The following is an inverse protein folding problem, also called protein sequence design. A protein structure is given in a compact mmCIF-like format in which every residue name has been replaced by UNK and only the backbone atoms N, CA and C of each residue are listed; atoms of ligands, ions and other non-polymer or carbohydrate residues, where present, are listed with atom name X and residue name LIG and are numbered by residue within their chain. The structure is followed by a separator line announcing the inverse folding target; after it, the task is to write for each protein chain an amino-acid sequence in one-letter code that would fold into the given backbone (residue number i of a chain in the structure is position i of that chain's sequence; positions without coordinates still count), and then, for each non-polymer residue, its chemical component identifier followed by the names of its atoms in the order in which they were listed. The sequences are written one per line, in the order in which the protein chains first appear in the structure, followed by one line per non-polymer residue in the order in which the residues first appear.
data_IF_705741606161
#
_entry.id   IF_705741606161
#
_cell.length_a   1.000
_cell.length_b   1.000
_cell.length_c   1.000
_cell.angle_alpha   90.00
_cell.angle_beta   90.00
_cell.angle_gamma   90.00
#
_symmetry.space_group_name_H-M   'P 1'
#
loop_
_entity.id
_entity.type
_entity.pdbx_description
1 polymer ?
#
# COMPACT_ATOMS: atom_id res chain seq x y z
N UNK A 1 -0.17 -28.16 -10.61
CA UNK A 1 -1.42 -27.44 -10.30
C UNK A 1 -1.49 -25.81 -9.53
N UNK A 2 0.26 -25.53 -9.37
CA UNK A 2 0.58 -24.53 -8.40
C UNK A 2 1.18 -23.28 -8.78
N UNK A 3 1.29 -22.73 -10.09
CA UNK A 3 2.00 -22.00 -10.90
C UNK A 3 1.15 -20.23 -10.98
N UNK A 4 -0.65 -20.61 -10.96
CA UNK A 4 -1.48 -19.75 -10.91
C UNK A 4 -1.72 -18.93 -10.18
N UNK A 5 -1.19 -19.56 -8.69
CA UNK A 5 -1.63 -18.81 -7.41
C UNK A 5 -0.54 -17.73 -6.81
N UNK A 6 0.70 -17.45 -7.53
CA UNK A 6 1.90 -16.58 -6.83
C UNK A 6 1.97 -15.27 -7.47
N UNK A 7 1.16 -15.31 -9.64
CA UNK A 7 0.89 -14.02 -9.52
C UNK A 7 0.06 -13.29 -9.62
N UNK A 8 -1.19 -14.20 -9.18
CA UNK A 8 -2.54 -13.46 -8.43
C UNK A 8 -2.20 -12.49 -6.94
N UNK A 9 -1.55 -13.67 -6.25
CA UNK A 9 -0.92 -13.13 -5.03
C UNK A 9 -0.10 -11.71 -5.14
N UNK A 10 0.96 -11.56 -5.54
CA UNK A 10 1.86 -10.65 -5.85
C UNK A 10 0.71 -9.35 -6.71
N UNK A 11 -0.24 -10.06 -7.65
CA UNK A 11 -0.80 -8.88 -8.20
C UNK A 11 -1.73 -7.64 -7.19
N UNK A 12 -2.87 -9.29 -6.50
CA UNK A 12 -3.93 -8.73 -4.84
C UNK A 12 -2.81 -7.92 -3.91
N UNK A 13 -1.30 -8.24 -3.41
CA UNK A 13 -0.76 -7.33 -2.92
C UNK A 13 0.16 -6.14 -3.24
N UNK A 14 0.05 -6.04 -4.75
CA UNK A 14 0.05 -4.35 -5.28
C UNK A 14 -1.19 -3.90 -4.94
N UNK A 15 -2.30 -4.31 -5.47
CA UNK A 15 -3.53 -3.67 -5.42
C UNK A 15 -4.02 -3.07 -3.96
N UNK A 16 -3.20 -4.04 -3.25
CA UNK A 16 -3.74 -3.65 -1.56
C UNK A 16 -2.99 -2.69 -1.09
N UNK A 17 -1.37 -2.56 -1.16
CA UNK A 17 -0.60 -1.85 -1.18
C UNK A 17 -0.88 -0.43 -1.93
N UNK A 18 -1.13 -0.54 -3.01
CA UNK A 18 -1.95 0.74 -3.41
C UNK A 18 -3.40 1.36 -3.20
N UNK A 19 -4.42 0.74 -2.75
CA UNK A 19 -5.60 1.24 -2.08
C UNK A 19 -5.02 2.08 -0.19
N UNK A 20 -4.03 1.07 0.08
CA UNK A 20 -3.81 1.58 1.46
C UNK A 20 -3.01 2.95 1.15
N UNK A 21 -2.35 3.16 0.38
CA UNK A 21 -1.12 4.43 -0.26
C UNK A 21 -2.38 5.48 -0.04
N UNK A 22 -3.48 4.95 -1.10
CA UNK A 22 -4.17 6.51 -1.31
C UNK A 22 -5.69 6.65 -0.22
N UNK A 23 -5.59 5.90 0.77
CA UNK A 23 -6.27 5.97 1.88
C UNK A 23 -4.78 7.03 3.27
N UNK A 24 -3.89 6.00 3.08
CA UNK A 24 -3.28 7.16 3.77
C UNK A 24 -3.35 8.48 3.34
N UNK A 25 -2.70 8.70 2.35
CA UNK A 25 -2.94 10.40 1.62
C UNK A 25 -4.32 10.84 2.08
N UNK A 26 -5.66 10.47 1.60
CA UNK A 26 -6.95 11.01 2.29
C UNK A 26 -7.15 10.94 3.36
N UNK A 27 -6.10 10.17 4.52
CA UNK A 27 -6.45 10.68 5.78
C UNK A 27 -5.21 11.48 5.74
N UNK A 28 -4.09 12.35 5.44
CA UNK A 28 -3.25 12.68 5.79
C UNK A 28 -3.41 14.22 5.12
N UNK A 29 -4.32 14.33 4.06
CA UNK A 29 -5.00 15.47 3.69
C UNK A 29 -6.35 16.02 4.37
N UNK A 30 -7.31 14.94 4.72
CA UNK A 30 -7.84 15.47 5.96
C UNK A 30 -6.98 15.74 7.56
N UNK A 31 -6.20 15.30 7.62
CA UNK A 31 -5.15 16.38 8.84
C UNK A 31 -4.62 17.76 8.28
N UNK A 32 -4.60 17.71 7.25
CA UNK A 32 -3.58 19.41 6.87
C UNK A 32 -4.58 19.99 6.62
N UNK A 33 -5.79 19.56 5.48
CA UNK A 33 -6.96 20.60 4.76
C UNK A 33 -8.02 19.73 5.55
N UNK A 34 -8.20 19.78 7.19
CA UNK A 34 -9.50 20.04 7.79
C UNK A 34 -10.97 20.61 7.87
N UNK A 35 -10.72 21.56 7.35
CA UNK A 35 -11.65 22.67 6.61
C UNK A 35 -12.29 22.55 5.21
N UNK A 36 -11.99 21.79 4.57
CA UNK A 36 -12.41 21.50 3.36
C UNK A 36 -12.47 19.86 3.45
N UNK A 37 -12.11 19.13 4.02
CA UNK A 37 -12.48 17.79 4.13
C UNK A 37 -14.06 17.40 5.09
N UNK A 38 -13.22 18.26 6.38
CA UNK A 38 -14.78 18.58 7.40
C UNK A 38 -16.18 18.44 6.64
N UNK A 39 -16.57 19.16 5.88
CA UNK A 39 -18.03 20.15 5.38
C UNK A 39 -17.61 18.74 4.01
N UNK A 40 -17.44 18.49 3.30
CA UNK A 40 -16.91 17.70 2.53
C UNK A 40 -17.62 16.51 2.72
N UNK A 41 -17.04 15.63 4.26
CA UNK A 41 -17.63 14.45 5.11
C UNK A 41 -18.77 14.44 5.01
N UNK A 42 -19.59 15.74 5.30
CA UNK A 42 -20.82 15.97 6.44
C UNK A 42 -20.29 16.14 7.66
N UNK A 43 -19.18 16.16 8.24
CA UNK A 43 -19.06 16.16 9.50
C UNK A 43 -18.61 14.82 9.93
N UNK A 44 -18.44 13.78 9.13
CA UNK A 44 -18.13 12.26 9.37
C UNK A 44 -16.56 12.83 10.08
N UNK A 45 -15.96 13.33 8.78
CA UNK A 45 -14.08 13.21 9.16
C UNK A 45 -13.58 14.55 9.76
N UNK A 46 -13.50 15.34 10.93
CA UNK A 46 -13.41 16.15 11.35
C UNK A 46 -11.56 15.94 11.97
N UNK A 47 -11.04 17.12 12.05
CA UNK A 47 -9.89 16.80 12.63
C UNK A 47 -9.21 15.99 13.30
N UNK A 48 -9.59 15.51 14.67
CA UNK A 48 -9.44 14.50 15.96
C UNK A 48 -9.51 13.50 15.45
N UNK A 49 -10.47 13.37 14.40
CA UNK A 49 -11.35 11.44 14.11
C UNK A 49 -9.88 11.06 12.99
N UNK A 50 -9.39 12.43 11.74
CA UNK A 50 -8.60 12.23 10.76
C UNK A 50 -7.03 12.17 11.37
N UNK A 51 -6.92 12.45 12.54
CA UNK A 51 -5.56 12.66 12.75
C UNK A 51 -5.44 11.17 13.44
N UNK A 52 -6.80 10.52 14.33
CA UNK A 52 -6.16 9.25 15.35
C UNK A 52 -6.85 8.31 14.17
N UNK A 53 -7.25 8.37 12.74
CA UNK A 53 -7.06 7.36 11.40
C UNK A 53 -5.73 7.48 10.79
N UNK A 54 -5.56 8.24 10.82
CA UNK A 54 -4.34 8.61 10.47
C UNK A 54 -2.76 7.87 11.22
N UNK A 55 -2.74 8.37 12.37
CA UNK A 55 -1.49 7.46 13.15
C UNK A 55 -1.89 5.78 13.17
N UNK A 56 -3.59 5.75 13.29
CA UNK A 56 -3.65 3.95 13.40
C UNK A 56 -3.38 3.73 11.55
N UNK A 57 -3.14 4.07 10.84
CA UNK A 57 -3.34 3.75 9.44
C UNK A 57 -1.82 3.66 9.29
N UNK A 58 -0.68 4.15 9.87
CA UNK A 58 0.60 4.35 9.86
C UNK A 58 1.46 3.27 9.65
N UNK A 59 0.72 2.43 11.04
CA UNK A 59 1.68 0.94 11.52
C UNK A 59 0.94 0.28 10.33
N UNK A 60 -0.43 -0.65 10.09
CA UNK A 60 -0.18 -0.67 8.91
C UNK A 60 -0.03 -1.14 7.84
N UNK A 61 0.12 0.22 7.27
CA UNK A 61 0.97 0.96 5.87
C UNK A 61 2.38 0.15 6.07
N UNK A 62 2.88 0.87 7.20
CA UNK A 62 4.53 0.45 7.24
C UNK A 62 4.56 -0.78 6.85
N UNK A 63 3.48 -2.19 7.41
CA UNK A 63 3.90 -3.42 7.51
C UNK A 63 3.73 -3.97 6.25
N UNK A 64 2.47 -3.20 5.57
CA UNK A 64 2.07 -3.63 4.10
C UNK A 64 3.14 -3.42 2.81
N UNK A 65 3.68 -2.22 3.22
CA UNK A 65 4.75 -1.24 2.35
C UNK A 65 6.28 -2.17 2.49
N UNK A 66 6.26 -2.44 3.72
CA UNK A 66 7.68 -3.65 3.46
C UNK A 66 7.80 -4.68 3.04
N UNK A 67 6.29 -5.47 3.25
CA UNK A 67 6.17 -6.89 3.07
C UNK A 67 6.08 -6.61 1.18
N UNK A 68 5.33 -5.63 0.88
CA UNK A 68 5.72 -5.20 -1.21
C UNK A 68 6.84 -4.72 -1.64
N UNK A 69 7.46 -3.76 -0.74
CA UNK A 69 9.19 -3.70 -1.06
C UNK A 69 9.82 -5.30 -0.90
N UNK A 70 10.19 -6.10 -0.27
CA UNK A 70 10.41 -7.15 0.16
C UNK A 70 10.04 -8.17 -1.34
N UNK A 71 8.56 -8.26 -1.38
CA UNK A 71 8.05 -9.62 -2.53
C UNK A 71 8.80 -8.59 -4.06
N UNK A 72 8.82 -7.56 -4.65
CA UNK A 72 8.94 -6.47 -5.31
C UNK A 72 10.59 -6.89 -5.66
N UNK A 73 11.55 -6.85 -4.50
CA UNK A 73 12.80 -6.92 -4.43
C UNK A 73 13.31 -8.86 -4.98
N UNK A 74 12.28 -9.67 -4.28
CA UNK A 74 12.71 -11.37 -4.16
C UNK A 74 11.66 -11.22 -5.58
N UNK A 75 11.55 -10.71 -6.55
CA UNK A 75 10.74 -10.98 -7.95
C UNK A 75 11.48 -10.47 -8.57
N UNK A 76 12.44 -9.64 -8.44
CA UNK A 76 13.41 -9.00 -9.65
C UNK A 76 14.55 -9.84 -9.51
N UNK A 77 15.00 -10.41 -9.02
CA UNK A 77 16.14 -11.20 -7.97
C UNK A 77 16.08 -12.48 -8.86
N UNK A 78 14.79 -12.84 -8.74
CA UNK A 78 14.16 -14.47 -9.43
C UNK A 78 14.84 -14.58 -11.33
N UNK A 79 14.03 -13.12 -11.99
CA UNK A 79 14.37 -12.70 -13.03
C UNK A 79 15.77 -12.60 -13.38
N UNK A 80 16.63 -12.02 -12.83
CA UNK A 80 17.80 -11.90 -13.10
C UNK A 80 19.06 -12.92 -12.87
N UNK A 81 18.53 -13.73 -12.05
CA UNK A 81 18.69 -15.10 -11.73
C UNK A 81 18.65 -16.36 -13.11
N UNK A 82 17.51 -15.95 -13.91
CA UNK A 82 17.25 -16.97 -15.18
C UNK A 82 17.64 -16.61 -15.60
N UNK A 83 17.72 -15.10 -16.29
CA UNK A 83 18.52 -14.78 -17.10
C UNK A 83 20.34 -15.13 -17.53
N UNK A 84 21.14 -15.74 -16.60
CA UNK A 84 21.96 -15.86 -15.95
C UNK A 84 22.31 -17.55 -16.67
N UNK A 85 21.50 -18.41 -16.64
CA UNK A 85 21.76 -19.82 -16.79
C UNK A 85 21.60 -20.03 -18.62
N UNK A 86 21.47 -19.23 -19.75
CA UNK A 86 20.60 -19.10 -21.03
C UNK A 86 22.23 -18.62 -21.95
N UNK A 87 22.89 -18.21 -21.47
CA UNK A 87 24.58 -17.97 -22.25
C UNK A 87 25.38 -18.99 -21.76
N UNK A 88 25.35 -20.23 -21.76
CA UNK A 88 26.63 -21.12 -21.37
C UNK A 88 26.48 -22.03 -22.29
#
# INVERSE_FOLDING_TARGET
MHESRTSAICRTLGWLTAKLVLLLLLTGYGVTSFQVVTPLTLGLLTKPVAQQLHEVLVYPLLVVLVLHLAASILSRRSRARAGETTSR
#
